data_IF_913937245314
#
_entry.id   IF_913937245314
#
_cell.length_a   1.000
_cell.length_b   1.000
_cell.length_c   1.000
_cell.angle_alpha   90.00
_cell.angle_beta   90.00
_cell.angle_gamma   90.00
#
_symmetry.space_group_name_H-M   'P 1'
#
loop_
_entity.id
_entity.type
_entity.pdbx_description
1 polymer ?
#
# COMPACT_ATOMS: atom_id res chain seq x y z
N UNK A 1 -42.89 -13.62 6.36
CA UNK A 1 -41.93 -14.46 5.57
C UNK A 1 -40.07 -13.85 5.91
N UNK A 2 -39.48 -14.92 6.34
CA UNK A 2 -38.17 -14.81 6.36
C UNK A 2 -37.54 -13.80 5.79
N UNK A 3 -36.77 -12.99 5.78
CA UNK A 3 -35.86 -12.05 4.60
C UNK A 3 -34.81 -13.29 4.29
N UNK A 4 -34.84 -13.07 2.91
CA UNK A 4 -33.30 -14.87 2.56
C UNK A 4 -32.66 -13.54 2.88
N UNK A 5 -31.19 -14.67 3.54
CA UNK A 5 -29.69 -13.98 3.95
C UNK A 5 -29.59 -13.25 2.68
N UNK A 6 -29.09 -11.99 2.99
CA UNK A 6 -27.69 -10.90 1.81
C UNK A 6 -26.53 -11.78 1.57
N UNK A 7 -26.68 -11.94 -0.06
CA UNK A 7 -25.38 -12.35 0.06
C UNK A 7 -23.97 -11.40 -0.42
N UNK A 8 -23.99 -10.50 -0.27
CA UNK A 8 -23.01 -9.51 -0.36
C UNK A 8 -23.88 -8.23 0.53
N UNK A 9 -22.34 -7.68 0.85
CA UNK A 9 -22.38 -6.45 1.59
C UNK A 9 -22.51 -5.62 1.32
N UNK A 10 -21.86 -5.30 -0.34
CA UNK A 10 -22.07 -4.04 -1.01
C UNK A 10 -22.19 -4.19 -2.08
N UNK A 11 -23.34 -4.09 -3.66
CA UNK A 11 -23.29 -4.49 -4.65
C UNK A 11 -23.21 -2.90 -5.41
N UNK A 12 -22.08 -2.83 -6.15
CA UNK A 12 -22.22 -1.59 -7.51
C UNK A 12 -22.44 -1.39 -8.27
N UNK A 13 -23.74 -1.36 -8.81
CA UNK A 13 -24.40 -1.51 -10.10
C UNK A 13 -24.39 -0.91 -10.90
N UNK A 14 -23.94 -0.90 -12.29
CA UNK A 14 -24.56 -0.86 -14.11
C UNK A 14 -22.75 0.34 -13.66
N UNK A 15 -21.75 -0.09 -13.50
CA UNK A 15 -20.51 0.33 -13.82
C UNK A 15 -19.75 -0.08 -15.41
N UNK A 16 -18.83 0.01 -15.80
CA UNK A 16 -18.64 0.14 -16.70
C UNK A 16 -17.30 -0.38 -16.68
N UNK A 17 -16.65 -1.92 -16.42
CA UNK A 17 -15.20 -2.49 -15.36
C UNK A 17 -14.35 -2.05 -16.54
N UNK A 18 -13.32 -1.61 -16.75
CA UNK A 18 -12.23 -1.88 -17.16
C UNK A 18 -11.12 -2.90 -16.81
N UNK A 19 -10.56 -3.57 -17.59
CA UNK A 19 -9.83 -5.25 -17.34
C UNK A 19 -8.62 -4.96 -17.79
N UNK A 20 -7.36 -5.16 -17.29
CA UNK A 20 -6.30 -5.64 -17.37
C UNK A 20 -6.38 -6.89 -18.93
N UNK A 21 -5.39 -6.19 -19.90
CA UNK A 21 -5.58 -6.74 -21.42
C UNK A 21 -6.98 -7.23 -22.26
N UNK A 22 -8.08 -6.38 -21.72
CA UNK A 22 -9.10 -6.31 -22.55
C UNK A 22 -9.15 -4.52 -23.15
N UNK A 23 -9.52 -4.98 -24.65
CA UNK A 23 -10.08 -3.90 -25.27
C UNK A 23 -10.94 -3.47 -25.29
N UNK A 24 -11.97 -4.29 -25.01
CA UNK A 24 -13.34 -3.90 -24.49
C UNK A 24 -14.02 -3.44 -23.23
N UNK A 25 -14.59 -2.35 -22.87
CA UNK A 25 -15.40 -1.93 -21.98
C UNK A 25 -16.49 -2.13 -21.44
N UNK A 26 -17.35 -3.17 -20.66
CA UNK A 26 -18.47 -3.71 -20.53
C UNK A 26 -19.42 -3.19 -19.12
N UNK A 27 -20.78 -3.10 -19.54
CA UNK A 27 -21.20 -3.11 -18.44
C UNK A 27 -21.04 -4.17 -17.34
N UNK A 28 -21.13 -4.41 -15.85
CA UNK A 28 -21.23 -5.34 -15.13
C UNK A 28 -21.89 -4.79 -13.90
N UNK A 29 -22.12 -5.47 -13.06
CA UNK A 29 -22.19 -5.27 -11.59
C UNK A 29 -21.02 -6.02 -10.62
N UNK A 30 -20.81 -5.13 -9.56
CA UNK A 30 -19.56 -6.07 -8.39
C UNK A 30 -20.05 -5.95 -7.07
N UNK A 31 -19.91 -7.08 -7.03
CA UNK A 31 -20.90 -7.86 -5.47
C UNK A 31 -19.47 -8.10 -4.74
N UNK A 32 -19.61 -7.60 -3.64
CA UNK A 32 -18.54 -7.56 -2.40
C UNK A 32 -18.69 -7.98 -1.65
N UNK A 33 -17.97 -9.16 -0.59
CA UNK A 33 -18.85 -9.32 0.84
C UNK A 33 -16.99 -9.81 2.02
N UNK A 34 -17.27 -9.11 2.85
CA UNK A 34 -16.31 -8.87 3.64
C UNK A 34 -14.81 -7.90 3.22
N UNK A 35 -15.37 -7.00 2.56
CA UNK A 35 -14.27 -5.97 1.71
C UNK A 35 -13.07 -7.11 0.59
N UNK A 36 -14.09 -7.88 0.18
CA UNK A 36 -13.78 -8.86 -1.16
C UNK A 36 -14.45 -8.67 -2.48
N UNK A 37 -13.89 -8.49 -3.70
CA UNK A 37 -14.65 -8.65 -4.56
C UNK A 37 -14.94 -10.03 -4.92
N UNK A 38 -16.27 -10.47 -4.91
CA UNK A 38 -16.62 -11.95 -5.00
C UNK A 38 -17.19 -12.44 -6.11
N UNK A 39 -18.14 -11.24 -6.72
CA UNK A 39 -18.67 -11.78 -8.44
C UNK A 39 -18.48 -10.19 -9.18
N UNK A 40 -18.30 -9.98 -10.23
CA UNK A 40 -18.63 -9.43 -10.90
C UNK A 40 -19.47 -9.93 -12.25
N UNK A 41 -20.48 -9.45 -12.82
CA UNK A 41 -21.02 -9.83 -13.75
C UNK A 41 -22.15 -9.09 -13.96
N UNK A 42 -23.11 -9.59 -15.20
CA UNK A 42 -24.36 -9.00 -16.10
C UNK A 42 -25.16 -9.46 -14.74
N UNK A 43 -26.28 -8.06 -14.29
CA UNK A 43 -27.46 -8.09 -13.49
C UNK A 43 -27.57 -9.10 -12.12
N UNK A 44 -26.72 -8.26 -11.55
CA UNK A 44 -26.79 -9.24 -9.92
C UNK A 44 -27.74 -8.69 -9.39
N UNK A 45 -28.74 -9.18 -8.72
CA UNK A 45 -29.89 -8.66 -7.98
C UNK A 45 -30.15 -7.77 -7.01
N UNK A 46 -30.36 -6.84 -6.99
CA UNK A 46 -30.19 -5.77 -5.90
C UNK A 46 -30.85 -6.42 -4.52
N UNK A 47 -31.84 -7.53 -4.56
CA UNK A 47 -32.31 -7.40 -3.19
C UNK A 47 -31.48 -8.80 -2.62
N UNK A 48 -30.00 -9.48 -3.37
CA UNK A 48 -28.95 -10.47 -2.62
C UNK A 48 -28.09 -9.26 -1.96
N UNK A 49 -28.33 -7.84 -2.29
CA UNK A 49 -27.07 -7.16 -0.98
C UNK A 49 -27.52 -6.18 -0.13
N UNK A 50 -26.87 -6.48 1.11
CA UNK A 50 -27.19 -5.07 2.43
C UNK A 50 -27.26 -3.67 1.62
N UNK A 51 -26.49 -3.10 0.91
CA UNK A 51 -26.13 -1.69 0.43
C UNK A 51 -25.98 -2.25 -1.07
N UNK A 52 -26.37 -1.49 -1.55
CA UNK A 52 -26.71 -0.85 -2.92
C UNK A 52 -26.03 0.69 -3.94
N UNK A 53 -24.59 0.45 -4.78
CA UNK A 53 -24.78 1.82 -5.06
C UNK A 53 -24.97 1.77 -6.75
N UNK A 54 -25.22 2.71 -7.18
CA UNK A 54 -25.88 2.99 -8.67
C UNK A 54 -24.39 3.67 -9.65
N UNK A 55 -23.27 2.22 -9.77
CA UNK A 55 -22.24 3.82 -10.55
C UNK A 55 -22.70 4.61 -11.69
N UNK A 56 -24.03 4.83 -12.37
CA UNK A 56 -24.16 5.66 -13.35
C UNK A 56 -23.44 5.48 -14.43
N UNK A 57 -23.43 4.13 -15.17
CA UNK A 57 -22.33 4.13 -15.89
C UNK A 57 -20.74 4.42 -16.32
N UNK A 58 -20.51 4.70 -14.97
CA UNK A 58 -19.18 5.49 -14.94
C UNK A 58 -18.48 3.95 -14.98
N UNK A 59 -16.85 4.01 -15.31
CA UNK A 59 -15.69 3.46 -15.43
C UNK A 59 -15.57 2.95 -14.12
N UNK A 60 -15.09 1.61 -14.17
CA UNK A 60 -14.87 0.90 -12.84
C UNK A 60 -13.56 0.23 -13.30
N UNK A 61 -12.30 0.94 -12.44
CA UNK A 61 -10.94 0.45 -12.30
C UNK A 61 -10.67 -0.45 -11.17
N UNK A 62 -9.53 -1.21 -11.39
CA UNK A 62 -8.60 -1.61 -10.17
C UNK A 62 -8.04 -0.52 -9.81
N UNK A 63 -8.07 -0.54 -8.14
CA UNK A 63 -7.99 0.60 -7.32
C UNK A 63 -6.32 0.85 -7.94
N UNK A 64 -5.51 1.94 -7.26
CA UNK A 64 -4.56 2.36 -8.16
C UNK A 64 -3.58 2.11 -6.90
N UNK A 65 -2.48 1.26 -7.28
CA UNK A 65 -0.88 1.18 -6.54
C UNK A 65 -0.11 2.33 -6.50
N UNK A 66 0.66 2.92 -5.66
CA UNK A 66 0.74 4.19 -5.56
C UNK A 66 2.64 3.27 -4.80
N UNK A 67 3.74 3.00 -5.84
CA UNK A 67 4.56 2.11 -5.28
C UNK A 67 5.98 3.26 -4.73
N UNK A 68 5.69 4.78 -4.33
CA UNK A 68 6.50 5.56 -3.96
C UNK A 68 5.83 6.20 -3.33
N UNK A 69 5.87 6.72 -2.11
CA UNK A 69 5.08 8.12 -1.49
C UNK A 69 5.94 8.53 -0.27
N UNK A 70 6.18 9.95 -0.38
CA UNK A 70 6.61 10.37 0.64
C UNK A 70 6.04 10.98 2.02
N UNK A 71 5.66 10.47 3.08
CA UNK A 71 4.82 11.00 4.06
C UNK A 71 5.82 11.33 4.93
N UNK A 72 5.29 12.89 6.19
CA UNK A 72 6.04 13.09 7.42
C UNK A 72 7.54 13.56 6.89
N UNK A 73 7.38 14.13 5.83
CA UNK A 73 8.50 14.38 5.89
C UNK A 73 9.08 16.14 6.12
N UNK A 74 8.21 16.93 5.91
CA UNK A 74 7.68 18.02 6.09
C UNK A 74 7.12 18.62 7.26
N UNK A 75 6.34 17.80 7.70
CA UNK A 75 5.44 17.89 9.03
C UNK A 75 5.34 16.35 9.96
N UNK A 76 4.54 16.42 10.48
CA UNK A 76 4.52 15.83 11.23
C UNK A 76 3.76 14.21 10.64
N UNK A 77 3.99 12.94 10.68
CA UNK A 77 3.72 11.76 10.03
C UNK A 77 2.09 11.46 9.95
N UNK A 78 1.81 11.94 11.18
CA UNK A 78 -0.01 11.21 11.24
C UNK A 78 -0.89 12.37 10.92
N UNK A 79 -0.04 13.62 10.69
CA UNK A 79 -1.31 14.61 9.75
C UNK A 79 -0.70 14.56 8.49
N UNK A 80 0.51 14.28 7.95
CA UNK A 80 0.91 14.39 6.82
C UNK A 80 0.17 12.87 6.09
N UNK A 81 0.33 11.83 6.38
CA UNK A 81 -0.70 10.45 6.55
C UNK A 81 -1.76 10.78 5.95
N UNK A 82 -2.84 11.64 6.99
CA UNK A 82 -4.02 11.53 6.70
C UNK A 82 -4.22 12.61 5.66
N UNK A 83 -3.84 13.82 5.36
CA UNK A 83 -3.70 15.03 4.72
C UNK A 83 -3.29 13.95 3.20
N UNK A 84 -2.22 13.64 3.04
CA UNK A 84 -2.01 13.36 1.62
C UNK A 84 -2.57 12.13 1.12
N UNK A 85 -3.22 10.48 2.20
CA UNK A 85 -3.55 9.85 1.95
C UNK A 85 -5.26 9.78 1.09
N UNK A 86 -5.62 11.10 1.65
CA UNK A 86 -7.01 11.23 1.54
C UNK A 86 -7.32 12.07 -0.01
N UNK A 87 -5.76 12.55 -0.28
CA UNK A 87 -6.01 13.13 -1.59
C UNK A 87 -5.36 12.23 -2.89
N UNK A 88 -5.05 11.31 -1.99
CA UNK A 88 -4.55 9.75 -2.98
C UNK A 88 -6.08 9.38 -3.33
N UNK A 89 -6.03 8.87 -2.53
CA UNK A 89 -7.92 8.46 -2.23
C UNK A 89 -8.73 9.17 -3.56
N UNK A 90 -8.76 10.30 -3.08
CA UNK A 90 -9.30 11.11 -4.09
C UNK A 90 -9.38 10.62 -5.58
N UNK A 91 -7.76 10.92 -5.74
CA UNK A 91 -7.22 10.47 -7.11
C UNK A 91 -7.28 8.82 -7.84
N UNK A 92 -7.90 8.26 -6.82
CA UNK A 92 -8.24 6.63 -7.08
C UNK A 92 -7.23 5.82 -6.84
N UNK A 93 -6.19 6.40 -5.88
CA UNK A 93 -5.07 5.16 -5.53
C UNK A 93 -5.75 4.79 -4.28
N UNK A 94 -6.06 3.09 -4.09
CA UNK A 94 -6.00 2.49 -2.68
C UNK A 94 -4.96 1.42 -1.73
N UNK A 95 -3.83 1.93 -2.45
CA UNK A 95 -2.65 1.14 -1.35
C UNK A 95 -1.81 2.10 -2.02
N UNK A 96 -0.85 2.55 -1.00
CA UNK A 96 0.71 3.40 -0.99
C UNK A 96 1.76 2.80 -0.22
N UNK A 97 2.74 2.70 -0.92
CA UNK A 97 4.41 2.09 0.05
C UNK A 97 4.89 3.77 0.08
N UNK A 98 4.94 3.88 0.90
CA UNK A 98 5.07 5.17 1.84
C UNK A 98 7.09 5.04 1.88
N UNK A 99 8.08 5.91 1.55
CA UNK A 99 9.17 5.44 1.93
C UNK A 99 9.23 6.37 3.36
N UNK A 100 10.46 5.31 4.07
CA UNK A 100 10.84 5.89 5.51
C UNK A 100 12.60 5.80 5.68
N UNK A 101 12.77 6.58 6.63
CA UNK A 101 14.08 6.83 7.30
C UNK A 101 14.12 7.31 8.24
N UNK A 102 15.30 7.24 8.86
CA UNK A 102 15.74 7.90 10.27
C UNK A 102 16.37 9.14 10.25
N UNK A 103 16.68 10.25 10.96
CA UNK A 103 17.74 11.10 11.10
C UNK A 103 16.87 12.51 10.89
N UNK A 104 17.05 13.51 10.36
CA UNK A 104 16.96 15.00 10.61
C UNK A 104 15.31 15.10 9.59
N UNK A 105 14.91 14.01 9.55
CA UNK A 105 13.82 14.44 8.63
C UNK A 105 12.73 13.15 8.94
N UNK A 106 11.15 13.13 9.02
CA UNK A 106 10.49 11.27 9.79
C UNK A 106 10.67 11.65 10.46
N UNK A 107 9.99 11.78 11.78
CA UNK A 107 10.12 12.13 13.04
C UNK A 107 11.24 12.65 13.72
N UNK A 108 12.13 13.13 12.69
CA UNK A 108 12.92 14.16 13.52
C UNK A 108 14.05 13.42 14.53
N UNK A 109 14.11 11.96 13.96
CA UNK A 109 14.84 10.78 15.13
C UNK A 109 15.60 9.91 14.11
N UNK A 110 16.84 9.97 15.13
CA UNK A 110 17.68 9.12 14.20
C UNK A 110 17.67 8.05 15.31
N UNK A 111 18.67 6.93 14.68
CA UNK A 111 19.19 5.84 15.52
C UNK A 111 18.32 4.05 14.86
N UNK A 112 17.92 2.95 15.55
CA UNK A 112 18.02 2.11 15.08
C UNK A 112 16.41 1.86 14.58
N UNK A 113 16.25 1.06 13.69
CA UNK A 113 14.62 0.85 13.27
C UNK A 113 14.07 -0.38 14.07
N UNK A 114 14.92 -0.93 14.72
CA UNK A 114 13.82 -1.50 16.08
C UNK A 114 13.39 -0.75 16.95
N UNK A 115 13.83 0.31 16.98
CA UNK A 115 13.30 1.40 18.04
C UNK A 115 12.54 2.50 17.46
N UNK A 116 12.59 3.06 15.96
CA UNK A 116 12.16 4.23 15.55
C UNK A 116 10.72 3.49 14.67
N UNK A 117 11.05 1.92 14.23
CA UNK A 117 9.89 1.94 13.70
C UNK A 117 8.51 1.82 13.49
N UNK A 118 8.57 0.99 15.11
CA UNK A 118 7.45 0.97 16.13
C UNK A 118 6.41 2.57 16.15
N UNK A 119 7.45 2.84 16.17
CA UNK A 119 7.04 4.53 16.28
C UNK A 119 6.67 5.19 14.91
N UNK A 120 6.84 4.81 14.44
CA UNK A 120 6.22 5.25 12.52
C UNK A 120 5.09 4.76 12.44
N UNK A 121 5.06 3.15 12.95
CA UNK A 121 3.77 2.41 12.53
C UNK A 121 2.42 3.02 13.62
N UNK A 122 2.82 3.38 14.79
CA UNK A 122 2.17 3.80 15.73
C UNK A 122 1.35 5.19 15.30
N UNK A 123 2.45 6.08 15.02
CA UNK A 123 2.11 7.65 14.06
C UNK A 123 1.16 7.54 13.06
N UNK A 124 1.12 6.06 12.34
CA UNK A 124 0.63 6.20 10.81
C UNK A 124 -0.97 5.18 11.39
N UNK A 125 -0.94 4.56 12.69
CA UNK A 125 -2.22 4.32 12.67
C UNK A 125 -3.70 4.56 12.67
N UNK A 126 -4.43 4.91 12.12
CA UNK A 126 -5.87 5.32 11.82
C UNK A 126 -6.10 6.73 11.30
N UNK A 127 -4.44 7.01 10.39
CA UNK A 127 -3.89 8.08 9.75
C UNK A 127 -3.71 8.50 8.45
N UNK A 128 -4.29 6.41 7.80
CA UNK A 128 -4.24 6.51 6.22
C UNK A 128 -5.92 6.33 6.24
N UNK A 129 -6.17 6.66 4.99
CA UNK A 129 -7.12 6.36 4.13
C UNK A 129 -7.30 5.51 3.11
N UNK A 130 -5.53 5.47 2.97
CA UNK A 130 -5.89 3.85 1.90
C UNK A 130 -5.40 3.19 2.62
N UNK A 131 -4.69 1.67 2.09
CA UNK A 131 -4.11 0.64 3.06
C UNK A 131 -2.49 1.58 2.38
N UNK A 132 -1.79 1.01 3.16
CA UNK A 132 -0.30 1.41 3.80
C UNK A 132 0.73 0.45 3.94
N UNK A 133 2.26 0.83 3.51
CA UNK A 133 3.39 -0.06 3.95
C UNK A 133 4.42 0.54 3.98
N UNK A 134 5.48 0.14 4.21
CA UNK A 134 7.01 1.09 3.78
C UNK A 134 7.88 0.58 3.41
N UNK A 135 8.17 0.95 2.62
CA UNK A 135 9.86 0.95 2.63
C UNK A 135 11.25 1.55 3.33
N UNK A 136 11.84 0.63 3.65
CA UNK A 136 13.14 1.53 4.22
C UNK A 136 13.86 1.79 4.37
N UNK A 137 14.83 2.95 4.10
CA UNK A 137 16.03 3.03 3.94
C UNK A 137 17.22 2.84 5.08
N UNK A 138 17.75 1.57 4.50
CA UNK A 138 19.23 1.38 5.28
C UNK A 138 20.05 2.58 5.23
N UNK A 139 20.55 2.99 6.15
CA UNK A 139 21.39 4.26 6.00
C UNK A 139 23.03 4.61 6.18
N UNK A 140 23.22 3.24 7.29
CA UNK A 140 24.08 2.51 8.37
C UNK A 140 24.06 1.16 8.27
N UNK A 141 25.49 0.70 8.84
CA UNK A 141 25.61 -1.02 9.21
C UNK A 141 25.19 -1.24 10.16
N UNK A 142 23.98 -0.66 10.90
CA UNK A 142 22.97 -1.11 12.03
C UNK A 142 21.88 -1.33 11.54
N UNK A 143 21.53 -0.03 10.80
CA UNK A 143 20.03 -0.87 9.67
C UNK A 143 20.26 -1.48 8.61
N UNK A 144 21.30 -2.34 8.05
CA UNK A 144 21.92 -3.93 7.48
C UNK A 144 21.64 -5.06 8.45
N UNK A 145 22.10 -4.58 9.60
CA UNK A 145 21.91 -6.01 10.82
C UNK A 145 20.43 -5.88 11.15
N UNK A 146 19.91 -4.96 10.58
CA UNK A 146 18.52 -5.51 11.01
C UNK A 146 17.21 -5.82 10.41
N UNK A 147 17.78 -6.15 8.79
CA UNK A 147 17.34 -6.27 7.59
C UNK A 147 16.47 -7.44 8.08
N UNK A 148 17.01 -8.71 8.54
CA UNK A 148 15.82 -9.79 9.08
C UNK A 148 15.40 -9.54 10.00
N UNK A 149 15.58 -8.65 10.73
CA UNK A 149 14.29 -8.31 12.16
C UNK A 149 12.85 -7.80 11.45
N UNK A 150 13.86 -6.75 10.79
CA UNK A 150 12.47 -5.42 9.67
C UNK A 150 11.31 -6.79 8.65
N UNK A 151 12.01 -7.50 8.85
CA UNK A 151 11.79 -8.59 7.08
C UNK A 151 10.69 -9.78 8.41
N UNK A 152 11.17 -10.24 9.16
CA UNK A 152 10.38 -11.25 10.30
C UNK A 152 9.43 -10.77 11.05
N UNK A 153 9.52 -9.52 11.66
CA UNK A 153 8.64 -9.16 13.00
C UNK A 153 7.55 -8.13 12.32
N UNK A 154 8.13 -7.56 11.21
CA UNK A 154 7.65 -6.34 10.96
C UNK A 154 6.83 -6.51 9.37
N UNK A 155 7.09 -7.60 8.54
CA UNK A 155 6.88 -7.64 7.28
C UNK A 155 7.21 -6.75 6.42
N UNK A 156 8.12 -6.00 6.60
CA UNK A 156 8.71 -5.21 5.69
C UNK A 156 9.70 -5.77 4.40
N UNK A 157 8.91 -5.79 3.42
CA UNK A 157 9.82 -6.72 1.83
C UNK A 157 10.51 -6.27 0.90
N UNK A 158 10.23 -4.30 1.10
CA UNK A 158 11.36 -3.70 0.16
C UNK A 158 12.34 -2.65 1.02
N UNK A 159 13.12 -2.19 0.41
CA UNK A 159 13.93 -1.17 0.75
C UNK A 159 14.22 -0.10 0.19
N UNK A 160 14.54 0.92 0.34
CA UNK A 160 15.05 1.95 -0.97
C UNK A 160 16.66 2.31 -0.25
N UNK A 161 17.31 2.65 -1.77
CA UNK A 161 18.91 2.93 -1.75
C UNK A 161 18.73 3.85 -2.03
N UNK A 162 19.89 4.99 -1.75
CA UNK A 162 19.98 5.83 -2.25
C UNK A 162 21.67 5.55 -3.00
N UNK A 163 21.48 5.41 -4.33
CA UNK A 163 22.62 5.48 -5.50
C UNK A 163 23.29 6.72 -5.23
N UNK A 164 22.67 7.74 -5.61
CA UNK A 164 23.16 9.02 -5.38
C UNK A 164 23.84 9.58 -4.34
N UNK A 165 23.76 9.60 -2.86
CA UNK A 165 24.19 9.70 -1.36
C UNK A 165 25.12 8.79 -1.65
N UNK A 166 26.69 9.29 -1.83
CA UNK A 166 27.61 8.52 -1.30
C UNK A 166 28.21 8.41 -0.60
N UNK A 167 27.76 9.59 0.44
CA UNK A 167 28.09 10.63 1.92
C UNK A 167 27.42 9.40 2.79
N UNK A 168 26.01 8.57 2.59
CA UNK A 168 25.66 7.58 3.97
C UNK A 168 27.26 6.10 4.34
N UNK A 169 28.03 6.17 3.61
CA UNK A 169 28.99 5.60 3.80
C UNK A 169 28.63 3.80 3.07
N UNK A 170 27.23 4.26 2.72
CA UNK A 170 26.98 2.27 2.38
C UNK A 170 27.30 2.22 0.96
N UNK A 171 27.45 1.31 -0.07
CA UNK A 171 27.73 1.20 -1.26
C UNK A 171 26.83 0.17 -1.68
N UNK A 172 25.91 0.47 -3.09
CA UNK A 172 24.81 -0.69 -2.84
C UNK A 172 24.81 -2.08 -3.18
N UNK A 173 26.04 -2.30 -3.36
CA UNK A 173 26.64 -3.62 -3.48
C UNK A 173 26.92 -4.60 -1.69
N UNK A 174 27.05 -3.40 -1.07
CA UNK A 174 27.12 -4.17 0.71
C UNK A 174 25.41 -4.79 0.74
N UNK A 175 24.76 -3.84 0.68
CA UNK A 175 23.09 -4.07 0.75
C UNK A 175 22.69 -4.89 -0.13
N UNK A 176 23.05 -5.16 -1.94
CA UNK A 176 22.77 -6.04 -2.14
C UNK A 176 23.14 -7.60 -2.30
N UNK A 177 23.94 -7.37 -1.22
CA UNK A 177 24.82 -9.11 -0.92
C UNK A 177 23.92 -9.57 0.36
N UNK A 178 23.29 -8.74 1.24
CA UNK A 178 22.50 -9.23 2.94
C UNK A 178 21.00 -8.87 2.21
N UNK A 179 20.34 -8.31 1.26
CA UNK A 179 18.74 -8.92 1.00
C UNK A 179 18.61 -10.60 0.70
N UNK A 180 18.28 -10.68 1.43
CA UNK A 180 17.82 -12.69 1.34
C UNK A 180 16.86 -12.55 0.01
N UNK A 181 17.22 -13.66 -0.64
CA UNK A 181 16.20 -13.82 -1.56
C UNK A 181 15.09 -14.41 -0.84
N UNK A 182 14.02 -13.45 -1.46
CA UNK A 182 12.29 -13.98 -1.00
C UNK A 182 12.24 -15.49 -0.74
N UNK A 183 11.22 -16.10 0.15
CA UNK A 183 10.98 -17.64 0.91
C UNK A 183 10.45 -18.59 -0.25
N UNK A 184 10.71 -17.78 -2.05
CA UNK A 184 9.94 -18.50 -3.28
C UNK A 184 11.47 -18.85 -4.07
N UNK A 185 12.52 -18.19 -3.60
CA UNK A 185 13.71 -17.98 -4.54
C UNK A 185 13.74 -16.82 -5.39
N UNK A 186 13.05 -15.67 -5.43
CA UNK A 186 12.81 -14.68 -5.97
C UNK A 186 13.86 -13.80 -5.34
N UNK A 187 14.74 -13.48 -6.17
CA UNK A 187 15.73 -12.25 -6.14
C UNK A 187 14.78 -11.44 -5.74
N UNK A 188 14.93 -10.62 -4.46
CA UNK A 188 14.12 -9.01 -4.59
C UNK A 188 14.98 -8.34 -5.33
N UNK A 189 14.56 -8.08 -6.69
CA UNK A 189 15.17 -7.32 -7.54
C UNK A 189 15.01 -5.32 -6.85
N UNK A 190 15.90 -5.23 -6.71
CA UNK A 190 16.20 -3.81 -6.54
C UNK A 190 16.06 -2.94 -7.87
N UNK A 191 14.95 -2.45 -7.75
CA UNK A 191 14.77 -1.42 -9.13
C UNK A 191 15.30 -0.06 -8.92
N UNK A 192 16.23 -0.08 -9.81
CA UNK A 192 16.50 1.30 -9.23
C UNK A 192 15.99 2.13 -10.41
N UNK A 193 15.13 3.04 -9.77
CA UNK A 193 14.66 4.17 -11.10
C UNK A 193 15.46 5.04 -10.99
#
# INVERSE_FOLDING_TARGET
MAEKPKKYDLLIKNVRVVRPRKTSVEKFDIGVVDGKIKKVAKGIPAAEAKEVVDGKNRLAFPGLVDPHMHTGIYGPLSQDARSESLAAAQGGVTSSLNYMRTGGYYMERGGPYAEVYPEVLAASKDNFWVDYAYHLAPLDRTHIGEIDMLINKFGVTSFKIFMFYGGYGLHGAELAARVPDDRRGRKVRHRSF
#
